data_IF_601718885620
#
_entry.id   IF_601718885620
#
_cell.length_a   1.000
_cell.length_b   1.000
_cell.length_c   1.000
_cell.angle_alpha   90.00
_cell.angle_beta   90.00
_cell.angle_gamma   90.00
#
_symmetry.space_group_name_H-M   'P 1'
#
loop_
_entity.id
_entity.type
_entity.pdbx_description
1 polymer ?
#
# COMPACT_ATOMS: atom_id res chain seq x y z
N UNK A 1 -6.61 8.20 19.99
CA UNK A 1 -5.70 7.31 19.25
C UNK A 1 -5.45 7.99 17.63
N UNK A 2 -3.80 7.70 17.39
CA UNK A 2 -3.75 8.28 15.85
C UNK A 2 -3.89 7.05 14.64
N UNK A 3 -4.78 7.03 13.99
CA UNK A 3 -5.03 6.42 13.11
C UNK A 3 -3.89 6.35 12.13
N UNK A 4 -3.89 4.99 11.45
CA UNK A 4 -2.64 4.94 10.36
C UNK A 4 -3.61 5.03 8.78
N UNK A 5 -3.07 6.23 8.28
CA UNK A 5 -3.92 6.86 6.79
C UNK A 5 -3.62 5.94 5.82
N UNK A 6 -4.31 5.42 4.93
CA UNK A 6 -4.50 4.60 3.95
C UNK A 6 -4.84 5.61 2.61
N UNK A 7 -4.11 5.11 1.70
CA UNK A 7 -3.98 5.84 0.05
C UNK A 7 -4.60 4.38 -0.76
N UNK A 8 -5.39 4.25 -1.47
CA UNK A 8 -6.10 2.93 -1.87
C UNK A 8 -5.90 3.26 -3.62
N UNK A 9 -5.17 2.38 -4.08
CA UNK A 9 -5.08 2.52 -5.56
C UNK A 9 -5.59 1.07 -6.51
N UNK A 10 -7.06 1.55 -7.03
CA UNK A 10 -6.91 0.10 -7.76
C UNK A 10 -8.65 0.22 -8.33
N UNK A 11 -9.33 -0.23 -9.21
CA UNK A 11 -10.68 -0.34 -9.92
C UNK A 11 -11.28 0.37 -9.00
N UNK A 12 -12.17 0.61 -9.23
CA UNK A 12 -13.34 0.98 -7.93
C UNK A 12 -14.07 -0.05 -7.65
N UNK A 13 -14.35 -1.46 -8.38
CA UNK A 13 -14.84 -2.83 -7.89
C UNK A 13 -13.90 -3.12 -6.58
N UNK A 14 -12.88 -3.29 -6.69
CA UNK A 14 -11.42 -3.61 -6.10
C UNK A 14 -11.20 -2.93 -4.29
N UNK A 15 -11.23 -1.39 -5.27
CA UNK A 15 -11.11 -0.36 -4.08
C UNK A 15 -12.39 -0.75 -2.71
N UNK A 16 -13.81 -0.87 -2.71
CA UNK A 16 -14.69 -1.01 -2.34
C UNK A 16 -14.37 -2.14 -1.67
N UNK A 17 -13.71 -3.33 -2.12
CA UNK A 17 -13.55 -4.70 -1.51
C UNK A 17 -12.21 -4.09 -0.10
N UNK A 18 -11.02 -3.50 -0.45
CA UNK A 18 -10.39 -3.17 0.10
C UNK A 18 -10.69 -1.90 1.11
N UNK A 19 -11.69 -1.30 1.44
CA UNK A 19 -12.08 -0.12 1.94
C UNK A 19 -12.75 -0.87 2.54
N UNK A 20 -13.86 -1.89 2.71
CA UNK A 20 -14.46 -2.41 3.44
C UNK A 20 -13.84 -3.23 4.72
N UNK A 21 -12.25 -3.70 3.67
CA UNK A 21 -11.91 -4.99 5.00
C UNK A 21 -10.68 -3.48 6.14
N UNK A 22 -10.91 -2.39 5.67
CA UNK A 22 -10.25 -1.79 6.69
C UNK A 22 -11.50 -0.64 7.73
N UNK A 23 -12.91 -0.45 6.94
CA UNK A 23 -13.86 -0.13 7.53
C UNK A 23 -13.64 -1.03 8.59
N UNK A 24 -14.44 -0.06 10.11
CA UNK A 24 -14.91 -0.84 11.12
C UNK A 24 -13.40 -1.33 12.61
N UNK A 25 -12.42 -1.19 11.36
CA UNK A 25 -11.35 -1.11 12.10
C UNK A 25 -10.31 -0.04 12.41
N UNK A 26 -10.95 0.36 13.72
CA UNK A 26 -10.69 1.89 14.65
C UNK A 26 -9.11 2.32 14.32
N UNK A 27 -8.02 1.31 14.34
CA UNK A 27 -6.69 1.79 13.87
C UNK A 27 -6.51 1.99 12.47
N UNK A 28 -7.23 1.81 11.39
CA UNK A 28 -7.53 2.27 9.98
C UNK A 28 -8.12 3.45 9.45
N UNK A 29 -7.95 4.54 8.62
CA UNK A 29 -8.64 5.12 7.75
C UNK A 29 -8.28 5.29 6.51
N UNK A 30 -8.94 5.24 5.68
CA UNK A 30 -8.60 5.23 4.44
C UNK A 30 -8.98 6.59 3.98
N UNK A 31 -8.21 7.68 3.60
CA UNK A 31 -7.71 8.91 3.22
C UNK A 31 -8.07 9.11 1.33
N UNK A 32 -8.18 8.15 0.59
CA UNK A 32 -8.48 8.70 -0.51
C UNK A 32 -8.55 7.13 -1.41
N UNK A 33 -9.10 7.37 -2.39
CA UNK A 33 -8.78 6.26 -3.35
C UNK A 33 -8.35 6.31 -5.10
N UNK A 34 -7.65 5.77 -5.58
CA UNK A 34 -7.52 6.45 -6.91
C UNK A 34 -7.61 5.25 -7.88
N UNK A 35 -7.97 5.61 -9.23
CA UNK A 35 -8.06 4.32 -10.43
C UNK A 35 -7.07 3.69 -10.94
N UNK A 36 -5.83 4.54 -10.70
CA UNK A 36 -4.71 4.46 -11.86
C UNK A 36 -3.05 4.85 -11.02
N UNK A 37 -1.89 4.41 -11.81
CA UNK A 37 -0.60 4.81 -11.04
C UNK A 37 -0.53 6.00 -11.29
N UNK A 38 -0.92 7.01 -12.66
CA UNK A 38 -0.83 8.36 -13.43
C UNK A 38 -0.50 9.28 -11.98
N UNK A 39 -1.39 9.49 -11.15
CA UNK A 39 -1.24 10.42 -10.20
C UNK A 39 -0.37 10.09 -8.42
N UNK A 40 -0.17 9.04 -8.85
CA UNK A 40 0.24 8.51 -7.50
C UNK A 40 1.37 9.40 -6.69
N UNK A 41 2.08 9.17 -7.48
CA UNK A 41 3.32 10.43 -7.18
C UNK A 41 3.46 11.00 -6.07
N UNK A 42 2.39 12.15 -7.25
CA UNK A 42 1.92 13.25 -6.78
C UNK A 42 0.98 13.49 -5.36
N UNK A 43 -0.06 12.79 -4.94
CA UNK A 43 -1.17 12.95 -4.40
C UNK A 43 0.07 12.10 -2.99
N UNK A 44 0.46 11.22 -3.38
CA UNK A 44 1.35 10.16 -1.95
C UNK A 44 2.25 11.61 -1.37
N UNK A 45 2.99 12.65 -1.99
CA UNK A 45 3.79 13.74 -1.68
C UNK A 45 2.87 14.79 -0.83
N UNK A 46 1.65 14.85 -1.31
CA UNK A 46 0.93 15.65 -0.59
C UNK A 46 -0.02 15.23 0.45
N UNK A 47 -0.15 14.10 0.66
CA UNK A 47 -1.25 13.47 1.43
C UNK A 47 -0.61 12.82 2.74
N UNK A 48 0.55 12.59 2.66
CA UNK A 48 1.76 11.74 3.15
C UNK A 48 1.16 10.31 3.64
N UNK A 49 0.57 9.56 3.10
CA UNK A 49 -0.24 8.32 3.67
C UNK A 49 0.86 7.18 4.36
N UNK A 50 0.53 6.77 5.31
CA UNK A 50 1.46 5.96 6.12
C UNK A 50 1.44 4.46 5.78
N UNK A 51 0.60 4.23 4.48
CA UNK A 51 0.23 2.83 4.32
C UNK A 51 -0.16 3.46 2.45
N UNK A 52 0.17 2.78 1.55
CA UNK A 52 0.11 2.90 0.43
C UNK A 52 -0.51 1.52 -0.33
N UNK A 53 -1.97 1.19 -0.29
CA UNK A 53 -2.24 -0.56 -0.81
C UNK A 53 -2.77 -0.06 -2.64
N UNK A 54 -1.92 -0.35 -3.65
CA UNK A 54 -1.76 -0.59 -4.90
C UNK A 54 -1.45 -1.50 -5.80
N UNK A 55 -3.18 -1.85 -6.58
CA UNK A 55 -3.75 -3.02 -7.42
C UNK A 55 -2.20 -2.58 -8.59
N UNK A 56 -1.61 -3.88 -9.17
CA UNK A 56 -0.66 -3.26 -10.55
C UNK A 56 -1.15 -4.45 -10.99
N UNK A 57 -1.61 -4.51 -12.30
CA UNK A 57 -1.45 -5.65 -13.19
C UNK A 57 -1.61 -5.10 -14.57
N UNK A 58 0.04 -5.26 -15.20
CA UNK A 58 1.08 -5.94 -14.96
C UNK A 58 2.02 -5.41 -13.77
N UNK A 59 2.47 -6.32 -13.72
CA UNK A 59 4.19 -5.48 -12.48
C UNK A 59 4.73 -5.38 -13.83
N UNK A 60 5.54 -3.56 -13.85
CA UNK A 60 6.20 -4.02 -15.14
C UNK A 60 7.31 -2.48 -14.16
N UNK A 61 8.11 -2.27 -15.31
CA UNK A 61 9.22 -1.27 -15.41
C UNK A 61 8.51 -0.26 -14.65
N UNK A 62 7.22 0.52 -15.53
CA UNK A 62 6.63 1.74 -14.95
C UNK A 62 6.32 1.48 -13.43
N UNK A 63 5.79 0.72 -13.03
CA UNK A 63 5.49 0.64 -11.89
C UNK A 63 6.46 0.51 -10.59
N UNK A 64 7.72 -0.14 -10.83
CA UNK A 64 8.81 0.01 -10.25
C UNK A 64 9.26 2.02 -10.40
N UNK A 65 8.92 2.37 -11.52
CA UNK A 65 9.40 3.45 -11.12
C UNK A 65 8.55 4.38 -10.36
N UNK A 66 7.12 4.63 -10.64
CA UNK A 66 6.04 4.90 -9.26
C UNK A 66 6.65 4.62 -8.61
N UNK A 67 7.06 3.63 -7.75
CA UNK A 67 7.24 3.01 -6.32
C UNK A 67 8.10 4.08 -6.18
N UNK A 68 9.79 4.29 -6.51
CA UNK A 68 10.29 5.12 -6.44
C UNK A 68 10.67 6.36 -6.01
N UNK A 69 9.18 7.24 -7.00
CA UNK A 69 8.89 8.28 -6.88
C UNK A 69 7.86 8.20 -5.51
N UNK A 70 7.87 7.48 -5.41
CA UNK A 70 6.51 7.51 -3.71
C UNK A 70 7.53 7.34 -2.71
N UNK A 71 8.62 6.54 -3.00
CA UNK A 71 9.90 6.61 -1.90
C UNK A 71 10.59 7.79 -1.15
N UNK A 72 10.66 8.43 -2.63
CA UNK A 72 11.48 10.43 -2.30
C UNK A 72 10.46 11.03 -2.28
N UNK A 73 9.13 10.89 -2.78
CA UNK A 73 7.74 12.17 -2.18
C UNK A 73 7.88 12.17 -1.19
N UNK A 74 7.33 10.61 -0.60
CA UNK A 74 7.14 10.46 1.13
C UNK A 74 7.56 8.85 1.47
N UNK A 75 8.44 9.28 1.77
CA UNK A 75 9.79 8.39 2.27
C UNK A 75 9.16 7.86 3.50
N UNK A 76 8.55 7.93 4.23
CA UNK A 76 7.83 7.30 5.51
C UNK A 76 6.73 6.49 4.96
N UNK A 77 5.99 6.19 3.81
CA UNK A 77 4.70 5.70 3.14
C UNK A 77 5.44 4.19 3.12
N UNK A 78 4.27 3.42 3.62
CA UNK A 78 4.60 1.53 3.17
C UNK A 78 3.70 1.15 2.07
N UNK A 79 4.54 0.74 1.21
CA UNK A 79 3.67 0.31 0.69
C UNK A 79 3.66 -1.00 0.21
N UNK A 80 2.27 -1.70 0.05
CA UNK A 80 1.59 -3.12 -0.24
C UNK A 80 1.08 -3.33 -1.64
N UNK A 81 1.63 -3.91 -2.42
CA UNK A 81 1.68 -4.34 -3.78
C UNK A 81 0.44 -5.27 -3.83
N UNK A 82 -0.80 -5.23 -4.81
CA UNK A 82 -1.39 -6.48 -5.07
C UNK A 82 -1.60 -6.94 -6.70
N UNK A 83 -0.62 -7.96 -6.66
CA UNK A 83 -0.95 -8.41 -8.02
C UNK A 83 -0.82 -9.84 -8.43
N UNK A 84 -1.19 -10.77 -9.49
CA UNK A 84 -1.99 -11.97 -9.60
C UNK A 84 -0.68 -12.62 -9.74
N UNK A 85 0.87 -12.16 -9.72
CA UNK A 85 1.69 -13.35 -10.23
C UNK A 85 2.41 -14.25 -8.78
N UNK A 86 3.16 -15.15 -9.72
CA UNK A 86 3.77 -15.77 -8.57
C UNK A 86 4.57 -15.95 -7.57
N UNK A 87 5.57 -14.82 -8.55
CA UNK A 87 7.11 -14.39 -8.04
C UNK A 87 6.68 -13.01 -7.37
N UNK A 88 5.96 -13.04 -6.52
CA UNK A 88 5.67 -11.76 -6.07
C UNK A 88 7.21 -11.02 -5.05
N UNK A 89 7.56 -12.31 -3.98
CA UNK A 89 8.55 -11.48 -3.16
C UNK A 89 9.54 -11.23 -3.69
N UNK A 90 10.34 -11.69 -4.99
CA UNK A 90 11.34 -11.30 -5.77
C UNK A 90 10.76 -10.06 -6.33
N UNK A 91 9.68 -9.94 -7.25
CA UNK A 91 9.82 -8.77 -8.00
C UNK A 91 9.11 -7.33 -6.97
N UNK A 92 8.42 -7.52 -5.86
CA UNK A 92 8.25 -6.82 -4.94
C UNK A 92 9.81 -5.97 -4.57
N UNK A 93 10.42 -7.04 -3.92
CA UNK A 93 11.70 -6.40 -3.29
C UNK A 93 12.66 -5.87 -4.42
N UNK A 94 12.70 -6.29 -5.62
CA UNK A 94 13.07 -5.35 -6.92
C UNK A 94 12.19 -3.57 -7.42
N UNK A 95 11.13 -3.48 -7.17
CA UNK A 95 10.55 -2.85 -6.77
C UNK A 95 11.23 -1.58 -5.91
N UNK A 96 11.29 -2.27 -4.59
CA UNK A 96 10.93 -1.66 -3.21
C UNK A 96 9.85 -1.32 -2.72
N UNK A 97 8.78 -2.51 -3.03
CA UNK A 97 7.60 -2.22 -1.79
C UNK A 97 8.22 -2.68 -0.39
N UNK A 98 6.83 -2.61 0.69
CA UNK A 98 7.26 -3.41 1.51
C UNK A 98 6.80 -4.39 2.16
N UNK A 99 6.08 -4.73 1.20
CA UNK A 99 5.41 -6.18 0.70
C UNK A 99 4.38 -6.54 -0.22
N UNK A 100 3.69 -7.19 -0.74
CA UNK A 100 3.22 -7.93 -1.88
C UNK A 100 2.54 -9.27 -1.68
N UNK A 101 1.29 -8.71 -2.03
CA UNK A 101 -0.25 -10.02 -2.12
C UNK A 101 -0.47 -10.40 -3.03
N UNK A 102 -0.77 -11.62 -3.34
CA UNK A 102 -2.02 -12.12 -4.29
C UNK A 102 -3.15 -11.58 -4.00
N UNK A 103 -3.83 -11.39 -5.27
CA UNK A 103 -5.45 -10.85 -5.29
C UNK A 103 -6.23 -12.13 -4.40
N UNK A 104 -6.17 -13.61 -4.50
CA UNK A 104 -6.86 -14.41 -3.57
C UNK A 104 -6.23 -14.59 -1.90
N UNK A 105 -5.60 -13.49 -1.79
CA UNK A 105 -5.12 -13.67 -0.50
C UNK A 105 -5.55 -12.53 0.26
N UNK A 106 -6.05 -11.57 -0.30
CA UNK A 106 -6.74 -10.09 0.32
C UNK A 106 -7.61 -10.18 1.16
N UNK A 107 -8.53 -11.17 1.33
CA UNK A 107 -9.43 -11.26 2.64
C UNK A 107 -8.87 -12.01 3.68
N UNK A 108 -7.62 -12.77 3.58
CA UNK A 108 -7.45 -13.29 4.85
C UNK A 108 -5.73 -12.73 5.53
N UNK A 109 -5.49 -11.69 4.45
CA UNK A 109 -4.00 -11.31 4.71
C UNK A 109 -3.38 -10.08 4.85
N UNK A 110 -4.99 -9.07 4.14
CA UNK A 110 -4.78 -7.90 3.99
C UNK A 110 -4.27 -7.22 4.99
N UNK A 111 -5.13 -7.35 6.31
CA UNK A 111 -4.90 -6.56 7.34
C UNK A 111 -3.79 -6.88 8.49
N UNK A 112 -3.47 -8.42 8.27
CA UNK A 112 -2.00 -8.66 8.69
C UNK A 112 -0.96 -7.85 8.41
N UNK A 113 -1.09 -8.08 6.94
CA UNK A 113 0.16 -7.46 6.20
C UNK A 113 -0.04 -6.20 6.87
N UNK A 114 -0.86 -5.05 6.21
CA UNK A 114 -0.74 -3.48 6.90
C UNK A 114 -0.67 -3.35 8.30
N UNK A 115 -0.65 -4.19 9.38
CA UNK A 115 -0.45 -4.16 10.68
C UNK A 115 0.82 -4.53 10.83
N UNK A 116 1.74 -5.37 10.38
CA UNK A 116 3.01 -6.08 10.26
C UNK A 116 4.01 -4.83 9.05
N UNK A 117 3.29 -4.30 8.35
CA UNK A 117 4.70 -2.92 7.77
C UNK A 117 4.26 -1.91 8.47
N UNK A 118 2.92 -1.89 9.00
CA UNK A 118 3.18 -0.05 9.61
C UNK A 118 3.27 -0.46 11.27
N UNK A 119 3.02 -1.69 12.02
CA UNK A 119 3.92 -1.72 13.16
C UNK A 119 5.64 -1.58 13.15
N UNK A 120 6.16 -2.39 12.13
CA UNK A 120 7.68 -2.32 12.34
C UNK A 120 7.91 -0.71 12.37
N UNK A 121 7.89 0.45 11.99
CA UNK A 121 8.07 1.82 11.44
C UNK A 121 6.98 2.31 13.24
N UNK A 122 6.29 1.91 14.03
CA UNK A 122 6.28 2.04 15.41
C UNK A 122 6.86 1.54 16.26
N UNK A 123 7.39 0.33 16.42
CA UNK A 123 8.46 -0.14 17.33
C UNK A 123 9.51 0.54 17.04
N UNK A 124 10.23 0.60 16.00
CA UNK A 124 11.40 1.46 15.90
C UNK A 124 11.30 3.32 16.26
N UNK A 125 9.90 3.64 15.76
CA UNK A 125 9.72 4.76 16.63
C UNK A 125 9.61 4.91 18.37
N UNK A 126 8.92 4.04 18.67
CA UNK A 126 8.69 3.63 20.29
C UNK A 126 10.60 3.39 21.05
N UNK A 127 11.73 2.35 20.19
CA UNK A 127 13.08 2.37 20.47
C UNK A 127 13.54 3.85 20.85
N UNK A 128 13.33 5.04 20.22
CA UNK A 128 14.36 6.08 20.58
C UNK A 128 13.35 6.42 22.21
#
# INVERSE_FOLDING_TARGET
MRKITILIVSSPSLSRIIEHLFRGRSEFEVIGTLSGLESLGRLAGRLLPELIVANVKPLSIRVCRVVASIKQSSPLSKLILICPIEDLARTARRCGADACLKDEKLAGHLLRTARTVTERRRLVNAGD
#
